data_IF_406911943578
#
_entry.id   IF_406911943578
#
_cell.length_a   1.000
_cell.length_b   1.000
_cell.length_c   1.000
_cell.angle_alpha   90.00
_cell.angle_beta   90.00
_cell.angle_gamma   90.00
#
_symmetry.space_group_name_H-M   'P 1'
#
loop_
_entity.id
_entity.type
_entity.pdbx_description
1 polymer ?
#
# COMPACT_ATOMS: atom_id res chain seq x y z
N UNK A 1 -25.43 -9.29 -12.61
CA UNK A 1 -24.90 -7.89 -13.16
C UNK A 1 -24.70 -6.90 -12.53
N UNK A 2 -25.98 -6.32 -12.09
CA UNK A 2 -25.95 -5.52 -11.40
C UNK A 2 -25.19 -5.61 -9.88
N UNK A 3 -25.12 -7.04 -9.26
CA UNK A 3 -24.35 -6.91 -7.71
C UNK A 3 -22.80 -5.97 -8.38
N UNK A 4 -22.17 -6.21 -9.48
CA UNK A 4 -20.75 -5.26 -9.26
C UNK A 4 -20.48 -4.35 -10.12
N UNK A 5 -21.98 -3.81 -10.53
CA UNK A 5 -21.43 -2.32 -11.03
C UNK A 5 -21.50 -1.44 -9.76
N UNK A 6 -21.64 -1.58 -8.17
CA UNK A 6 -21.55 -0.63 -7.35
C UNK A 6 -20.42 -1.48 -6.67
N UNK A 7 -20.03 -2.40 -6.48
CA UNK A 7 -19.01 -3.16 -5.64
C UNK A 7 -17.83 -2.12 -5.01
N UNK A 8 -17.59 -1.04 -6.01
CA UNK A 8 -15.92 -0.70 -5.76
C UNK A 8 -16.61 0.95 -4.35
N UNK A 9 -17.66 1.21 -4.98
CA UNK A 9 -18.41 2.61 -4.00
C UNK A 9 -19.26 1.68 -2.37
N UNK A 10 -19.54 1.04 -2.70
CA UNK A 10 -19.93 0.17 -1.47
C UNK A 10 -18.31 -0.19 -0.29
N UNK A 11 -17.39 -0.89 -1.19
CA UNK A 11 -16.37 -1.31 -0.44
C UNK A 11 -15.59 0.62 0.20
N UNK A 12 -16.03 1.57 -0.58
CA UNK A 12 -15.32 2.55 -0.07
C UNK A 12 -16.43 3.24 1.11
N UNK A 13 -17.46 3.04 0.97
CA UNK A 13 -18.83 3.43 2.38
C UNK A 13 -18.30 2.60 3.20
N UNK A 14 -17.80 1.02 3.03
CA UNK A 14 -17.36 0.44 4.20
C UNK A 14 -16.21 0.63 4.77
N UNK A 15 -15.24 1.06 3.77
CA UNK A 15 -13.78 1.18 4.37
C UNK A 15 -14.16 2.85 5.42
N UNK A 16 -15.21 3.37 5.12
CA UNK A 16 -14.90 4.78 5.43
C UNK A 16 -15.86 4.86 6.72
N UNK A 17 -16.69 3.95 6.95
CA UNK A 17 -17.56 3.13 8.34
C UNK A 17 -16.78 3.13 9.74
N UNK A 18 -15.60 1.88 8.94
CA UNK A 18 -15.25 2.08 9.92
C UNK A 18 -14.15 2.76 11.07
N UNK A 19 -14.45 2.42 12.44
CA UNK A 19 -13.93 3.32 13.60
C UNK A 19 -12.69 3.42 13.39
N UNK A 20 -11.41 4.65 13.86
CA UNK A 20 -10.54 5.07 13.73
C UNK A 20 -10.31 4.08 15.06
N UNK A 21 -8.86 4.19 15.13
CA UNK A 21 -7.91 3.42 16.58
C UNK A 21 -7.88 1.61 16.67
N UNK A 22 -7.25 1.34 17.46
CA UNK A 22 -6.89 0.03 18.21
C UNK A 22 -8.52 -0.47 18.09
N UNK A 23 -9.27 -0.41 18.93
CA UNK A 23 -10.24 -1.21 19.00
C UNK A 23 -10.40 -2.21 17.30
N UNK A 24 -10.68 -0.87 16.43
CA UNK A 24 -11.48 -2.03 15.09
C UNK A 24 -10.25 -1.82 14.21
N UNK A 25 -9.03 -2.17 14.90
CA UNK A 25 -7.66 -2.39 13.19
C UNK A 25 -8.14 -3.55 13.10
N UNK A 26 -8.04 -4.97 13.56
CA UNK A 26 -9.04 -6.06 12.67
C UNK A 26 -9.70 -5.94 11.61
N UNK A 27 -10.85 -5.68 11.90
CA UNK A 27 -12.04 -5.20 11.25
C UNK A 27 -11.12 -4.07 9.37
N UNK A 28 -10.68 -3.06 10.18
CA UNK A 28 -9.63 -2.39 9.02
C UNK A 28 -8.76 -3.37 8.27
N UNK A 29 -8.36 -4.25 8.98
CA UNK A 29 -7.42 -4.84 8.37
C UNK A 29 -7.66 -5.92 7.47
N UNK A 30 -8.98 -6.65 7.55
CA UNK A 30 -9.66 -7.26 6.94
C UNK A 30 -10.61 -6.73 5.94
N UNK A 31 -10.84 -5.28 5.63
CA UNK A 31 -11.29 -4.67 5.00
C UNK A 31 -10.47 -3.84 3.89
N UNK A 32 -9.17 -3.78 4.62
CA UNK A 32 -7.97 -3.76 3.46
C UNK A 32 -7.47 -4.68 2.38
N UNK A 33 -7.29 -5.61 2.87
CA UNK A 33 -7.25 -7.06 2.32
C UNK A 33 -7.97 -7.52 1.71
N UNK A 34 -9.45 -7.02 1.61
CA UNK A 34 -10.78 -7.69 0.77
C UNK A 34 -10.67 -6.41 -0.21
N UNK A 35 -10.24 -5.01 0.04
CA UNK A 35 -10.15 -3.84 -1.33
C UNK A 35 -8.92 -4.13 -2.23
N UNK A 36 -8.13 -4.73 -1.56
CA UNK A 36 -6.34 -5.01 -2.53
C UNK A 36 -7.26 -6.00 -3.12
N UNK A 37 -7.70 -7.53 -3.17
CA UNK A 37 -7.95 -8.55 -3.65
C UNK A 37 -9.30 -8.10 -5.30
N UNK A 38 -9.85 -7.07 -4.47
CA UNK A 38 -11.21 -6.04 -5.07
C UNK A 38 -10.16 -5.58 -6.66
N UNK A 39 -9.28 -4.99 -6.05
CA UNK A 39 -8.30 -3.96 -7.19
C UNK A 39 -7.23 -4.30 -7.74
N UNK A 40 -6.61 -5.70 -7.32
CA UNK A 40 -5.85 -6.22 -8.26
C UNK A 40 -6.05 -7.74 -8.34
N UNK A 41 -7.24 -8.09 -8.93
CA UNK A 41 -7.11 -9.92 -8.61
C UNK A 41 -5.92 -10.22 -9.70
N UNK A 42 -5.92 -9.67 -10.72
CA UNK A 42 -4.59 -10.11 -11.31
C UNK A 42 -2.77 -9.52 -11.66
N UNK A 43 -3.00 -9.08 -10.72
CA UNK A 43 -1.98 -8.31 -10.65
C UNK A 43 -0.70 -8.69 -9.55
N UNK A 44 -1.74 -8.84 -8.39
CA UNK A 44 -0.36 -9.39 -7.04
C UNK A 44 -1.17 -11.06 -6.70
N UNK A 45 -0.19 -11.81 -6.45
CA UNK A 45 -0.07 -13.38 -6.18
C UNK A 45 0.18 -13.49 -5.06
N UNK A 46 -0.58 -14.87 -4.78
CA UNK A 46 0.51 -15.55 -3.18
C UNK A 46 0.45 -14.10 -1.77
N UNK A 47 -1.33 -14.27 -1.78
CA UNK A 47 -1.68 -13.32 -0.58
C UNK A 47 -1.21 -13.87 0.63
N UNK A 48 -0.04 -13.72 1.44
CA UNK A 48 0.36 -13.77 2.91
C UNK A 48 0.02 -12.95 4.00
N UNK A 49 -1.08 -13.28 4.77
CA UNK A 49 -1.52 -12.54 5.52
C UNK A 49 -0.45 -12.86 6.81
N UNK A 50 -0.10 -11.96 7.44
CA UNK A 50 0.61 -12.16 8.65
C UNK A 50 1.89 -12.71 8.90
N UNK A 51 2.38 -12.86 7.64
CA UNK A 51 3.93 -13.64 7.67
C UNK A 51 4.96 -13.24 8.01
N UNK A 52 5.29 -14.14 8.75
CA UNK A 52 6.97 -13.94 9.68
C UNK A 52 7.94 -14.75 8.98
N UNK A 53 9.44 -13.28 9.31
CA UNK A 53 10.65 -14.15 8.73
C UNK A 53 11.00 -15.20 9.78
N UNK A 54 12.49 -16.27 9.26
CA UNK A 54 12.50 -17.00 9.92
C UNK A 54 12.49 -17.04 11.43
N UNK A 55 13.85 -16.11 11.20
CA UNK A 55 14.36 -15.16 12.97
C UNK A 55 12.90 -15.00 13.88
N UNK A 56 11.96 -15.02 13.55
CA UNK A 56 10.37 -14.46 14.33
C UNK A 56 10.68 -12.28 14.20
N UNK A 57 11.85 -12.05 13.48
CA UNK A 57 12.25 -10.38 13.55
C UNK A 57 11.04 -9.31 13.12
N UNK A 58 10.66 -10.00 12.66
CA UNK A 58 9.97 -9.12 11.11
C UNK A 58 8.55 -10.01 11.16
N UNK A 59 7.54 -9.02 11.18
CA UNK A 59 6.13 -9.44 10.79
C UNK A 59 5.45 -8.82 9.99
N UNK A 60 5.33 -9.01 8.53
CA UNK A 60 4.74 -8.53 7.69
C UNK A 60 3.01 -8.54 7.96
N UNK A 61 2.10 -7.38 7.38
CA UNK A 61 0.33 -7.26 8.06
C UNK A 61 0.04 -7.90 6.29
N UNK A 62 0.64 -7.76 4.90
CA UNK A 62 0.40 -8.42 4.01
C UNK A 62 1.28 -8.45 2.87
N UNK A 63 1.16 -9.49 2.46
CA UNK A 63 2.64 -9.23 1.26
C UNK A 63 2.34 -10.41 -0.01
N UNK A 64 2.37 -9.48 -1.04
CA UNK A 64 2.24 -10.08 -2.30
C UNK A 64 3.66 -10.33 -3.54
N UNK A 65 3.37 -11.10 -4.25
CA UNK A 65 3.97 -11.26 -5.13
C UNK A 65 3.55 -10.42 -6.37
N UNK A 66 4.37 -10.04 -7.20
CA UNK A 66 3.98 -9.09 -8.14
C UNK A 66 4.20 -9.49 -9.03
N UNK A 67 2.42 -9.75 -10.36
CA UNK A 67 2.57 -9.79 -12.03
C UNK A 67 3.05 -8.67 -12.92
N UNK A 68 3.77 -8.72 -13.64
CA UNK A 68 4.18 -7.25 -14.43
C UNK A 68 2.73 -6.93 -15.30
N UNK A 69 1.41 -6.94 -15.21
CA UNK A 69 0.35 -6.71 -15.94
C UNK A 69 0.15 -5.34 -16.19
N UNK A 70 0.20 -4.19 -15.38
CA UNK A 70 0.28 -2.93 -15.99
C UNK A 70 1.57 -2.44 -16.03
N UNK A 71 1.59 -1.07 -16.21
CA UNK A 71 2.24 0.05 -16.54
C UNK A 71 3.52 0.14 -14.96
N UNK A 72 2.75 0.80 -13.91
CA UNK A 72 2.75 0.57 -12.69
C UNK A 72 3.48 -0.78 -11.77
N UNK A 73 2.99 -1.74 -12.36
CA UNK A 73 3.71 -3.11 -11.54
C UNK A 73 5.02 -3.70 -12.47
N UNK A 74 5.30 -2.94 -13.79
CA UNK A 74 6.37 -2.94 -14.67
C UNK A 74 6.93 -1.92 -14.27
N UNK A 75 6.98 -0.81 -13.84
CA UNK A 75 7.75 0.11 -13.50
C UNK A 75 8.66 -0.42 -12.02
N UNK A 76 7.95 -1.03 -11.09
CA UNK A 76 8.27 -1.64 -9.74
C UNK A 76 8.66 -2.63 -9.66
N UNK A 77 8.61 -3.73 -10.97
CA UNK A 77 9.63 -4.85 -10.82
C UNK A 77 11.33 -4.38 -11.88
N UNK A 78 10.61 -3.51 -12.70
CA UNK A 78 11.74 -3.13 -13.69
C UNK A 78 12.74 -1.92 -13.04
N UNK A 79 12.71 -1.20 -12.24
CA UNK A 79 13.51 -0.31 -11.83
C UNK A 79 13.64 -0.10 -10.16
N UNK A 80 13.08 -0.90 -9.84
CA UNK A 80 12.45 -0.96 -8.34
C UNK A 80 13.41 -2.59 -7.95
N UNK A 81 13.81 -3.41 -8.92
CA UNK A 81 13.97 -4.83 -8.88
C UNK A 81 13.10 -5.17 -7.39
N UNK A 82 11.63 -5.11 -7.70
CA UNK A 82 11.17 -5.53 -6.60
C UNK A 82 10.18 -6.05 -6.93
N UNK A 83 10.21 -7.89 -6.61
CA UNK A 83 9.39 -8.88 -6.86
C UNK A 83 8.11 -8.59 -6.03
N UNK A 84 8.49 -8.55 -4.66
CA UNK A 84 7.23 -8.66 -3.95
C UNK A 84 6.97 -7.19 -3.57
N UNK A 85 5.43 -6.48 -3.17
CA UNK A 85 5.28 -5.98 -2.48
C UNK A 85 4.16 -6.04 -1.14
N UNK A 86 4.87 -5.50 -0.07
CA UNK A 86 4.31 -5.18 1.18
C UNK A 86 3.48 -4.21 1.59
N UNK A 87 2.39 -4.45 1.92
CA UNK A 87 1.56 -3.81 2.67
C UNK A 87 1.04 -3.40 4.18
N UNK A 88 1.39 -2.55 4.94
CA UNK A 88 0.85 -2.42 6.11
C UNK A 88 -0.54 -1.17 6.19
N UNK A 89 -0.94 -1.95 7.28
CA UNK A 89 -2.37 -1.07 7.51
C UNK A 89 -2.11 -0.75 8.97
N UNK A 90 -2.38 0.57 8.58
CA UNK A 90 -2.32 1.41 10.29
C UNK A 90 -4.04 2.20 10.28
N UNK A 91 -4.49 1.78 10.92
CA UNK A 91 -5.82 2.25 11.76
C UNK A 91 -5.84 3.10 12.79
N UNK A 92 -5.29 4.47 12.77
CA UNK A 92 -4.96 5.20 13.41
C UNK A 92 -6.02 6.23 13.76
N UNK A 93 -6.07 6.89 14.74
CA UNK A 93 -7.35 8.17 14.86
C UNK A 93 -6.34 9.32 14.24
N UNK A 94 -4.78 9.39 14.27
CA UNK A 94 -3.86 10.94 13.54
C UNK A 94 -3.36 10.09 12.59
N UNK A 95 -2.30 11.16 12.36
CA UNK A 95 -1.30 10.95 11.00
C UNK A 95 -0.43 9.79 11.45
N UNK A 96 0.28 9.27 10.74
CA UNK A 96 1.05 8.00 11.09
C UNK A 96 2.45 9.22 11.49
N UNK A 97 3.52 8.34 12.03
CA UNK A 97 4.87 8.99 12.41
C UNK A 97 5.85 8.49 11.74
N UNK A 98 6.95 8.93 11.77
CA UNK A 98 8.24 8.40 11.89
C UNK A 98 8.73 7.26 11.46
N UNK A 99 7.72 6.99 12.98
CA UNK A 99 8.52 5.48 13.34
C UNK A 99 7.63 4.21 12.75
N UNK A 100 6.36 4.32 12.45
CA UNK A 100 5.86 3.40 11.44
C UNK A 100 7.26 3.55 10.16
N UNK A 101 7.20 4.39 9.72
CA UNK A 101 8.08 4.04 8.36
C UNK A 101 9.03 3.67 8.60
N UNK A 102 10.05 4.07 9.77
CA UNK A 102 11.11 3.31 10.52
C UNK A 102 10.81 1.38 10.37
N UNK A 103 9.67 1.10 11.01
CA UNK A 103 9.52 0.04 11.13
C UNK A 103 9.18 -0.69 9.98
N UNK A 104 8.74 0.14 9.12
CA UNK A 104 8.20 -0.69 7.69
C UNK A 104 9.48 -0.96 6.45
N UNK A 105 10.55 0.38 6.90
CA UNK A 105 11.75 -0.07 6.20
C UNK A 105 12.94 -1.18 6.07
N UNK A 106 12.66 -1.41 7.88
CA UNK A 106 13.07 -2.73 7.84
C UNK A 106 12.93 -3.72 7.33
N UNK A 107 11.44 -4.09 7.44
CA UNK A 107 10.77 -4.89 6.23
C UNK A 107 11.67 -5.57 5.07
N UNK A 108 12.08 -3.96 4.43
CA UNK A 108 12.55 -4.23 3.04
C UNK A 108 13.84 -4.23 3.00
N UNK A 109 14.00 -5.31 2.49
CA UNK A 109 15.18 -6.07 1.76
C UNK A 109 15.61 -6.37 0.51
N UNK A 110 17.19 -5.54 -0.05
CA UNK A 110 16.80 -6.06 -1.44
C UNK A 110 17.22 -7.38 -1.82
N UNK A 111 17.98 -8.26 -0.96
CA UNK A 111 18.69 -9.18 -1.44
C UNK A 111 17.27 -9.99 -1.41
N UNK A 112 16.51 -10.15 -0.57
CA UNK A 112 15.03 -10.54 -0.50
C UNK A 112 14.01 -10.04 -1.71
N UNK A 113 14.53 -9.41 -2.60
CA UNK A 113 13.35 -8.41 -3.40
C UNK A 113 12.62 -7.82 -3.39
N UNK A 114 12.60 -7.31 -2.24
CA UNK A 114 11.32 -6.26 -1.11
C UNK A 114 12.13 -5.07 -1.13
N UNK A 115 11.92 -4.04 -2.28
CA UNK A 115 11.89 -2.74 -1.85
C UNK A 115 10.50 -2.11 -2.21
N UNK A 116 9.57 -2.36 -2.60
CA UNK A 116 8.34 -2.02 -2.30
C UNK A 116 7.38 -1.95 -1.28
N UNK A 117 7.12 -0.58 -0.32
CA UNK A 117 5.90 -0.95 0.72
C UNK A 117 4.51 -0.15 0.45
N UNK A 118 3.46 -0.49 0.47
CA UNK A 118 2.41 0.59 0.42
C UNK A 118 1.89 0.32 2.22
N UNK A 119 2.00 1.61 2.83
CA UNK A 119 1.15 1.88 4.05
C UNK A 119 -0.23 2.85 3.74
N UNK A 120 -1.36 1.80 4.03
CA UNK A 120 -2.83 2.25 4.02
C UNK A 120 -2.93 2.61 5.44
N UNK A 121 -3.22 4.14 5.41
CA UNK A 121 -3.79 4.79 6.97
C UNK A 121 -5.04 5.58 6.47
N UNK A 122 -5.59 5.79 7.74
CA UNK A 122 -6.90 6.71 7.59
C UNK A 122 -6.88 8.17 6.98
N UNK A 123 -5.70 8.90 7.46
CA UNK A 123 -5.21 10.45 7.57
C UNK A 123 -4.18 11.07 6.77
N UNK A 124 -3.25 9.67 6.30
CA UNK A 124 -1.90 10.04 6.17
C UNK A 124 -1.07 10.35 6.56
N UNK A 125 0.60 10.79 6.58
CA UNK A 125 1.60 10.76 7.62
C UNK A 125 1.70 12.17 8.10
N UNK A 126 2.67 12.40 8.81
CA UNK A 126 3.19 13.89 9.28
C UNK A 126 3.99 13.87 8.56
N UNK A 127 5.03 15.56 8.68
CA UNK A 127 5.50 15.62 7.46
C UNK A 127 7.29 14.95 8.04
N UNK A 128 7.53 14.91 9.08
CA UNK A 128 8.70 13.76 9.57
C UNK A 128 8.50 12.72 8.70
N UNK A 129 7.17 11.76 9.35
CA UNK A 129 7.00 10.48 8.52
C UNK A 129 7.39 10.77 6.76
N UNK A 130 7.01 11.75 5.95
CA UNK A 130 7.63 11.96 4.96
C UNK A 130 8.46 12.17 4.80
N UNK A 131 8.91 12.90 5.04
CA UNK A 131 10.90 13.04 5.02
C UNK A 131 11.57 11.95 4.98
N UNK A 132 11.31 10.60 6.05
CA UNK A 132 11.93 9.29 6.25
C UNK A 132 11.81 8.74 5.24
N UNK A 133 10.22 8.49 4.26
CA UNK A 133 10.21 8.25 3.00
C UNK A 133 10.71 8.89 1.95
N UNK A 134 11.21 9.71 1.88
CA UNK A 134 12.30 10.58 0.85
C UNK A 134 13.92 9.93 0.98
N UNK A 135 14.23 9.64 2.27
CA UNK A 135 15.05 9.16 2.94
C UNK A 135 15.48 7.36 2.22
N UNK A 136 14.41 6.97 2.75
CA UNK A 136 14.84 5.89 2.01
C UNK A 136 15.11 5.46 0.67
N UNK A 137 14.01 6.60 -0.16
CA UNK A 137 14.11 5.93 -1.35
C UNK A 137 15.40 6.78 -1.82
N UNK A 138 15.96 7.76 -1.34
CA UNK A 138 17.09 8.29 -1.96
C UNK A 138 18.56 7.88 -1.43
N UNK A 139 18.26 7.03 -0.24
CA UNK A 139 19.47 6.32 0.22
C UNK A 139 19.94 5.12 -0.03
N UNK A 140 18.28 4.16 0.03
CA UNK A 140 18.60 2.91 -0.19
C UNK A 140 17.34 2.06 -1.44
N UNK A 141 16.98 3.34 -2.20
CA UNK A 141 16.26 3.09 -3.21
C UNK A 141 15.09 1.76 -2.88
N UNK A 142 14.47 2.49 -1.60
CA UNK A 142 13.40 1.89 -0.87
C UNK A 142 11.86 2.38 -1.28
N UNK A 143 10.81 2.14 -1.83
CA UNK A 143 10.21 2.92 -2.03
C UNK A 143 8.55 2.44 -1.07
N UNK A 144 8.42 3.90 -0.37
CA UNK A 144 7.65 3.49 0.44
C UNK A 144 6.11 4.38 -0.05
N UNK A 145 5.25 4.42 -0.30
CA UNK A 145 3.74 4.80 -0.70
C UNK A 145 3.24 5.13 0.36
N UNK A 146 2.58 6.21 0.91
CA UNK A 146 1.51 6.49 1.61
C UNK A 146 0.18 6.73 0.96
N UNK A 147 -1.00 5.74 1.20
CA UNK A 147 -2.26 5.93 0.51
C UNK A 147 -3.61 5.89 1.80
N UNK A 148 -3.88 6.88 1.43
CA UNK A 148 -4.95 7.30 2.46
C UNK A 148 -6.67 6.75 2.21
N UNK A 149 -7.91 7.27 2.99
CA UNK A 149 -8.53 6.85 2.94
C UNK A 149 -9.50 7.64 1.00
N UNK A 150 -9.05 8.66 1.01
CA UNK A 150 -9.54 9.20 -0.11
C UNK A 150 -8.62 8.64 -1.65
N UNK A 151 -7.50 8.50 -1.37
CA UNK A 151 -6.50 7.36 -2.87
C UNK A 151 -7.25 6.27 -2.79
N UNK A 152 -7.77 5.51 -1.86
CA UNK A 152 -8.09 4.27 -1.64
C UNK A 152 -9.37 3.85 -2.46
N UNK A 153 -10.21 5.19 -1.94
CA UNK A 153 -11.73 5.37 -2.50
C UNK A 153 -11.54 5.68 -4.13
N UNK A 154 -10.80 6.72 -4.34
CA UNK A 154 -10.58 7.19 -5.50
C UNK A 154 -10.10 5.59 -6.47
N UNK A 155 -9.05 5.31 -6.03
CA UNK A 155 -9.17 3.75 -6.87
C UNK A 155 -9.87 2.60 -7.09
N UNK A 156 -11.01 2.39 -6.02
CA UNK A 156 -12.23 1.77 -6.00
C UNK A 156 -13.24 2.43 -6.62
N UNK A 157 -13.46 3.69 -6.94
CA UNK A 157 -14.47 4.57 -8.13
C UNK A 157 -13.27 4.21 -9.66
N UNK A 158 -12.26 4.30 -9.78
CA UNK A 158 -11.89 3.80 -11.12
C UNK A 158 -12.01 2.39 -11.40
N UNK A 159 -11.78 1.62 -10.93
CA UNK A 159 -11.80 0.14 -11.17
C UNK A 159 -13.53 -0.25 -11.16
N UNK A 160 -14.24 0.38 -10.64
CA UNK A 160 -15.61 0.16 -11.06
C UNK A 160 -16.18 0.93 -12.40
N UNK A 161 -15.53 1.97 -12.67
CA UNK A 161 -15.73 2.41 -13.84
C UNK A 161 -15.00 1.76 -14.92
N UNK A 162 -14.02 0.75 -14.79
CA UNK A 162 -13.36 -0.01 -15.75
C UNK A 162 -12.08 1.00 -16.00
N UNK A 163 -11.63 1.61 -15.51
CA UNK A 163 -10.01 1.89 -15.60
C UNK A 163 -9.38 1.24 -14.80
N UNK A 164 -8.01 1.69 -15.03
CA UNK A 164 -7.13 0.97 -14.12
C UNK A 164 -6.31 1.92 -13.09
N UNK A 165 -6.88 0.89 -12.14
CA UNK A 165 -6.39 1.94 -10.78
C UNK A 165 -5.18 2.28 -10.14
N UNK A 166 -4.07 1.51 -10.66
CA UNK A 166 -2.88 1.54 -10.77
C UNK A 166 -2.70 2.80 -11.38
N UNK A 167 -3.20 3.40 -12.22
CA UNK A 167 -2.99 5.15 -12.57
C UNK A 167 -2.74 6.27 -10.98
N UNK A 168 -3.62 5.39 -10.71
CA UNK A 168 -3.91 6.69 -9.22
C UNK A 168 -2.09 6.10 -7.92
N UNK A 169 -1.78 4.87 -8.22
CA UNK A 169 -0.58 4.76 -7.81
C UNK A 169 0.52 5.30 -8.24
N UNK A 170 0.47 5.03 -9.47
CA UNK A 170 1.74 6.01 -10.46
C UNK A 170 1.31 7.66 -10.24
N UNK A 171 0.42 8.20 -10.03
CA UNK A 171 0.49 9.41 -10.20
C UNK A 171 0.88 9.73 -8.64
N UNK A 172 0.77 8.97 -7.30
CA UNK A 172 1.21 9.02 -6.08
C UNK A 172 2.75 8.58 -6.17
N UNK A 173 3.27 7.92 -6.79
CA UNK A 173 4.81 7.45 -6.99
C UNK A 173 5.49 8.66 -8.02
N UNK A 174 5.41 9.36 -9.10
CA UNK A 174 5.51 10.25 -9.74
C UNK A 174 5.92 11.09 -8.96
N UNK A 175 4.47 11.81 -8.34
CA UNK A 175 4.91 13.23 -7.11
C UNK A 175 5.89 12.83 -6.31
N UNK A 176 5.71 11.63 -5.53
CA UNK A 176 6.96 11.86 -4.65
C UNK A 176 8.45 11.08 -5.27
N UNK A 177 8.63 11.16 -6.85
CA UNK A 177 9.85 10.75 -7.10
C UNK A 177 10.21 12.08 -7.63
N UNK A 178 9.84 12.62 -8.40
CA UNK A 178 10.14 14.05 -9.00
C UNK A 178 9.79 14.95 -8.05
N UNK A 179 9.83 15.12 -6.49
CA UNK A 179 10.19 16.07 -5.61
C UNK A 179 10.43 15.61 -4.77
N UNK A 180 11.58 14.40 -4.87
CA UNK A 180 12.79 14.15 -4.00
C UNK A 180 13.67 14.98 -3.49
N UNK A 181 13.70 15.17 -2.82
CA UNK A 181 15.14 16.84 -2.30
C UNK A 181 16.78 15.84 -2.61
N UNK A 182 17.40 16.63 -2.98
CA UNK A 182 18.61 16.51 -3.17
C UNK A 182 19.64 15.88 -2.02
#
# INVERSE_FOLDING_TARGET
>A
IERQKNKGTKLCLELKSIKKGKASWRQYEKKCEEILKYLFPNDLHGWHSQKRTDDGLNRYDFVCRIRPTTEFWKFVIEHLNSRYVLFEFKNYLGKIKQGQILTTEKYLLEKGLRRMAIIMTRTGAEAHALAMTQGAMREQGKLILIVNDEKVCEMLHMKERGEDPTDCLFEIADNFLLTLPR
#
